data_IF_551193246677
#
_entry.id   IF_551193246677
#
_cell.length_a   1.000
_cell.length_b   1.000
_cell.length_c   1.000
_cell.angle_alpha   90.00
_cell.angle_beta   90.00
_cell.angle_gamma   90.00
#
_symmetry.space_group_name_H-M   'P 1'
#
loop_
_entity.id
_entity.type
_entity.pdbx_description
1 polymer ?
#
# COMPACT_ATOMS: atom_id res chain seq x y z
N UNK A 1 8.14 -27.88 45.15
CA UNK A 1 7.97 -28.62 44.06
C UNK A 1 7.47 -28.27 43.48
N UNK A 2 8.12 -27.92 41.90
CA UNK A 2 7.53 -28.04 40.58
C UNK A 2 6.81 -26.61 39.86
N UNK A 3 7.91 -25.58 39.56
CA UNK A 3 7.10 -25.33 38.68
C UNK A 3 6.95 -25.62 37.72
N UNK A 4 6.21 -24.92 36.66
CA UNK A 4 6.31 -25.44 34.77
C UNK A 4 5.72 -24.19 34.46
N UNK A 5 6.70 -23.69 33.70
CA UNK A 5 6.63 -22.73 33.04
C UNK A 5 6.32 -23.08 31.41
N UNK A 6 5.32 -22.30 30.61
CA UNK A 6 5.23 -22.78 29.17
C UNK A 6 5.67 -21.74 28.66
N UNK A 7 6.78 -21.68 28.05
CA UNK A 7 7.37 -20.76 27.28
C UNK A 7 6.44 -20.81 26.00
N UNK A 8 5.78 -19.58 25.44
CA UNK A 8 5.37 -18.68 24.22
C UNK A 8 6.58 -19.09 23.53
N UNK A 9 7.32 -19.56 22.08
CA UNK A 9 8.00 -19.16 21.47
C UNK A 9 7.06 -18.23 20.49
N UNK A 10 7.29 -17.21 20.07
CA UNK A 10 7.38 -16.52 18.86
C UNK A 10 8.18 -16.82 17.30
N UNK A 11 7.49 -17.49 16.43
CA UNK A 11 7.72 -17.91 15.60
C UNK A 11 7.54 -16.82 14.16
N UNK A 12 8.76 -15.56 14.59
CA UNK A 12 8.67 -14.96 13.20
C UNK A 12 8.79 -14.90 12.15
N UNK A 13 8.30 -15.03 10.99
CA UNK A 13 8.35 -15.42 9.80
C UNK A 13 8.63 -14.40 9.13
N UNK A 14 9.79 -13.66 8.00
CA UNK A 14 10.65 -13.24 7.26
C UNK A 14 9.47 -13.11 6.03
N UNK A 15 9.05 -11.65 5.61
CA UNK A 15 8.84 -11.54 4.64
C UNK A 15 9.38 -11.14 3.45
N UNK A 16 10.20 -12.14 2.96
CA UNK A 16 12.02 -11.80 1.73
C UNK A 16 11.51 -12.17 0.86
N UNK A 17 10.88 -11.40 -0.08
CA UNK A 17 11.13 -11.20 -2.13
C UNK A 17 12.24 -10.90 -2.34
N UNK A 18 13.17 -12.26 -2.30
CA UNK A 18 14.26 -11.91 -3.07
C UNK A 18 14.39 -12.30 -3.90
N UNK A 19 14.20 -11.84 -5.18
CA UNK A 19 14.58 -12.41 -6.58
C UNK A 19 15.64 -11.88 -6.97
N UNK A 20 16.51 -13.00 -6.96
CA UNK A 20 17.83 -12.70 -7.40
C UNK A 20 17.65 -14.46 -8.82
N UNK A 21 17.43 -13.83 -10.08
CA UNK A 21 17.77 -15.07 -10.71
C UNK A 21 18.34 -14.13 -12.43
N UNK A 22 19.92 -14.52 -13.01
CA UNK A 22 20.75 -14.33 -13.57
C UNK A 22 20.28 -14.63 -15.54
N UNK A 23 20.57 -13.37 -16.04
CA UNK A 23 20.92 -14.16 -17.61
C UNK A 23 20.45 -14.70 -18.60
N UNK A 24 19.66 -15.14 -19.06
CA UNK A 24 19.60 -15.82 -20.34
C UNK A 24 18.52 -15.90 -21.48
N UNK A 25 19.61 -15.00 -22.60
CA UNK A 25 19.21 -15.28 -24.21
C UNK A 25 18.09 -15.08 -24.81
N UNK A 26 17.95 -14.08 -25.67
CA UNK A 26 16.91 -14.07 -26.57
C UNK A 26 16.42 -15.39 -27.47
N UNK A 27 15.63 -15.15 -28.71
CA UNK A 27 14.74 -15.26 -29.77
C UNK A 27 13.67 -14.93 -30.07
N UNK A 28 13.33 -14.22 -31.21
CA UNK A 28 12.75 -13.84 -31.51
C UNK A 28 11.06 -14.26 -32.34
N UNK A 29 10.35 -13.73 -33.09
CA UNK A 29 9.39 -14.93 -33.29
C UNK A 29 8.13 -14.05 -33.53
N UNK A 30 7.18 -13.33 -34.35
CA UNK A 30 6.38 -12.70 -34.58
C UNK A 30 4.67 -13.68 -34.84
N UNK A 31 4.10 -12.97 -34.23
CA UNK A 31 2.26 -13.63 -35.43
C UNK A 31 1.93 -12.55 -35.48
N UNK A 32 1.59 -11.97 -35.98
CA UNK A 32 0.40 -10.81 -36.24
C UNK A 32 -1.00 -11.54 -36.96
N UNK A 33 -2.25 -11.32 -36.07
CA UNK A 33 -3.51 -11.35 -37.10
C UNK A 33 -4.41 -10.51 -36.60
N UNK A 34 -5.56 -10.38 -37.66
CA UNK A 34 -6.32 -8.83 -37.54
C UNK A 34 -7.36 -8.87 -36.38
N UNK A 35 -7.70 -7.85 -35.89
CA UNK A 35 -8.57 -7.38 -34.97
C UNK A 35 -8.92 -5.96 -35.05
N UNK A 36 -9.98 -5.27 -35.42
CA UNK A 36 -10.00 -3.51 -35.95
C UNK A 36 -10.61 -3.34 -34.20
N UNK A 37 -9.79 -2.60 -33.69
CA UNK A 37 -9.96 -1.21 -33.10
C UNK A 37 -8.78 -0.37 -32.99
N UNK A 38 -8.77 0.35 -34.18
CA UNK A 38 -8.31 1.95 -33.15
C UNK A 38 -8.69 2.43 -31.73
N UNK A 39 -8.01 2.50 -30.79
CA UNK A 39 -8.11 3.60 -29.95
C UNK A 39 -6.19 3.56 -30.29
N UNK A 40 -6.44 5.08 -30.65
CA UNK A 40 -5.35 5.68 -30.73
C UNK A 40 -4.66 5.64 -29.46
N UNK A 41 -3.35 4.98 -29.23
CA UNK A 41 -2.78 4.81 -27.82
C UNK A 41 -2.04 6.14 -28.00
N UNK A 42 -2.88 6.97 -27.16
CA UNK A 42 -1.86 7.94 -26.19
C UNK A 42 -0.51 7.79 -25.93
N UNK A 43 0.48 8.16 -26.17
CA UNK A 43 1.97 7.76 -25.41
C UNK A 43 2.02 6.88 -23.96
N UNK A 44 1.79 5.70 -23.75
CA UNK A 44 1.28 5.19 -22.57
C UNK A 44 2.37 6.43 -21.47
N UNK A 45 1.31 7.12 -20.72
CA UNK A 45 2.25 7.91 -19.69
C UNK A 45 3.03 6.85 -18.44
N UNK A 46 4.19 7.49 -18.07
CA UNK A 46 4.73 6.85 -16.96
C UNK A 46 4.00 7.40 -15.92
N UNK A 47 3.48 6.65 -14.87
CA UNK A 47 2.89 6.93 -13.69
C UNK A 47 1.22 7.20 -14.09
N UNK A 48 0.31 7.07 -14.25
CA UNK A 48 -0.96 7.76 -14.48
C UNK A 48 -1.45 7.57 -12.93
N UNK A 49 -1.87 8.65 -12.81
CA UNK A 49 -3.17 8.63 -11.57
C UNK A 49 -4.50 8.16 -11.68
N UNK A 50 -5.26 7.27 -10.89
CA UNK A 50 -6.20 6.99 -11.66
C UNK A 50 -6.86 6.35 -10.23
N UNK A 51 -8.00 5.80 -9.83
CA UNK A 51 -8.84 4.98 -8.70
C UNK A 51 -9.49 3.25 -9.29
N UNK A 52 -9.13 2.40 -8.23
CA UNK A 52 -9.63 1.78 -8.66
C UNK A 52 -10.90 0.99 -7.54
N UNK A 53 -12.32 0.56 -7.82
CA UNK A 53 -12.87 0.51 -6.88
C UNK A 53 -12.73 -0.85 -6.26
N UNK A 54 -12.16 -2.16 -6.91
CA UNK A 54 -11.73 -2.97 -6.45
C UNK A 54 -10.88 -3.07 -5.22
N UNK A 55 -9.83 -1.78 -5.29
CA UNK A 55 -8.75 -1.67 -4.43
C UNK A 55 -9.19 -1.03 -3.05
N UNK A 56 -9.94 -0.10 -3.24
CA UNK A 56 -11.09 0.64 -2.56
C UNK A 56 -11.85 0.10 -1.76
N UNK A 57 -12.70 -1.15 -2.00
CA UNK A 57 -13.57 -1.74 -1.34
C UNK A 57 -12.84 -2.80 -0.54
N UNK A 58 -11.72 -3.44 -1.03
CA UNK A 58 -10.95 -3.90 -0.48
C UNK A 58 -10.03 -3.62 0.78
N UNK A 59 -9.37 -2.52 0.77
CA UNK A 59 -8.78 -1.54 1.53
C UNK A 59 -10.11 -1.27 2.87
N UNK A 60 -11.15 -0.68 2.15
CA UNK A 60 -12.35 -0.29 2.86
C UNK A 60 -12.44 -2.04 4.44
N UNK A 61 -12.90 -2.57 3.13
CA UNK A 61 -12.88 -3.90 4.10
C UNK A 61 -11.85 -4.12 5.39
N UNK A 62 -11.10 -3.80 5.12
CA UNK A 62 -9.46 -3.98 6.05
C UNK A 62 -9.60 -2.70 7.01
N UNK A 63 -10.27 -1.25 7.08
CA UNK A 63 -10.45 -0.21 7.83
C UNK A 63 -11.62 -0.57 8.60
N UNK A 64 -12.27 -1.39 8.09
CA UNK A 64 -13.89 -1.76 8.90
C UNK A 64 -13.39 -2.78 9.76
N UNK A 65 -12.24 -3.50 9.49
CA UNK A 65 -12.45 -4.95 10.67
C UNK A 65 -11.07 -4.90 11.48
N UNK A 66 -9.98 -3.76 10.70
CA UNK A 66 -8.70 -3.76 11.66
C UNK A 66 -8.27 -2.54 12.62
N UNK A 67 -8.05 -3.01 13.85
CA UNK A 67 -7.91 -1.67 14.38
C UNK A 67 -6.02 -1.45 14.01
N UNK A 68 -6.19 -0.08 13.79
CA UNK A 68 -5.28 0.76 13.23
C UNK A 68 -4.48 1.11 14.58
N UNK A 69 -3.53 0.46 15.11
CA UNK A 69 -2.71 1.22 15.96
C UNK A 69 -1.20 1.22 15.71
N UNK A 70 -1.28 1.73 14.06
CA UNK A 70 0.10 2.41 14.18
C UNK A 70 0.78 3.75 14.18
N UNK A 71 1.61 4.14 14.23
CA UNK A 71 2.07 5.26 14.47
C UNK A 71 1.58 6.26 13.30
N UNK A 72 1.62 6.50 12.61
CA UNK A 72 1.22 6.50 10.71
C UNK A 72 0.28 5.37 10.24
N UNK A 73 -1.35 6.53 10.65
CA UNK A 73 -1.79 5.32 10.40
C UNK A 73 -1.98 5.00 8.61
N UNK A 74 -2.34 4.06 8.79
CA UNK A 74 -2.84 3.10 7.29
C UNK A 74 -4.15 3.84 6.45
N UNK A 75 -4.64 3.81 7.73
CA UNK A 75 -6.17 4.73 7.05
C UNK A 75 -6.71 6.12 7.54
N UNK A 76 -7.81 6.74 7.37
CA UNK A 76 -7.80 7.53 7.49
C UNK A 76 -9.04 7.49 9.42
N UNK A 77 -8.07 8.46 10.32
CA UNK A 77 -8.51 8.38 11.27
C UNK A 77 -10.30 8.44 11.41
N UNK A 78 -11.06 7.52 12.61
CA UNK A 78 -12.60 7.82 12.20
C UNK A 78 -13.53 7.35 10.79
N UNK A 79 -12.54 6.50 9.81
CA UNK A 79 -13.23 6.12 8.77
C UNK A 79 -14.07 4.87 8.85
N UNK A 80 -13.65 3.88 9.32
CA UNK A 80 -14.87 3.12 10.17
C UNK A 80 -16.37 3.77 10.65
N UNK A 81 -15.97 4.56 11.11
CA UNK A 81 -17.10 5.71 11.89
C UNK A 81 -17.54 6.10 11.28
N UNK A 82 -17.14 6.92 10.41
CA UNK A 82 -17.92 7.53 9.40
C UNK A 82 -18.93 6.77 8.35
N UNK A 83 -18.28 5.30 7.60
CA UNK A 83 -18.88 4.33 6.64
C UNK A 83 -20.46 3.61 7.77
N UNK A 84 -19.68 3.72 9.11
CA UNK A 84 -20.88 3.02 9.81
C UNK A 84 -22.29 4.31 10.23
N UNK A 85 -21.83 5.29 10.03
CA UNK A 85 -23.48 6.76 9.90
C UNK A 85 -23.80 6.63 8.80
N UNK A 86 -22.45 6.54 7.67
CA UNK A 86 -23.56 6.80 6.12
C UNK A 86 -24.64 5.49 6.49
N UNK A 87 -24.06 4.23 6.63
CA UNK A 87 -24.80 3.26 6.42
C UNK A 87 -26.14 2.91 6.99
N UNK A 88 -26.12 3.74 8.39
CA UNK A 88 -27.05 3.93 8.96
C UNK A 88 -27.86 4.96 8.92
N UNK A 89 -27.11 5.68 8.12
CA UNK A 89 -28.24 7.16 7.20
C UNK A 89 -29.30 6.34 6.14
N UNK A 90 -28.66 5.69 5.39
CA UNK A 90 -28.89 4.94 4.19
C UNK A 90 -29.93 3.39 4.55
N UNK A 91 -30.17 3.07 5.92
CA UNK A 91 -30.76 1.90 6.40
C UNK A 91 -30.11 0.64 5.74
N UNK A 92 -28.76 0.66 5.19
CA UNK A 92 -28.26 -0.66 5.38
C UNK A 92 -27.21 -1.25 5.81
N UNK A 93 -27.50 -2.67 6.20
CA UNK A 93 -26.60 -3.66 7.01
C UNK A 93 -26.08 -4.47 6.34
N UNK A 94 -24.78 -4.83 6.48
CA UNK A 94 -24.27 -6.00 5.28
C UNK A 94 -23.89 -7.36 5.73
N UNK A 95 -23.11 -8.11 4.99
CA UNK A 95 -22.59 -9.18 5.91
C UNK A 95 -21.23 -8.67 6.34
N UNK A 96 -20.58 -7.90 5.68
CA UNK A 96 -19.08 -7.54 6.57
C UNK A 96 -19.54 -6.61 8.05
N UNK A 97 -20.57 -6.21 8.33
CA UNK A 97 -20.80 -5.71 9.86
C UNK A 97 -21.45 -6.88 10.96
N UNK A 98 -21.85 -8.24 9.67
CA UNK A 98 -22.52 -9.29 10.52
C UNK A 98 -21.08 -9.96 11.04
N UNK A 99 -20.46 -10.01 10.35
CA UNK A 99 -19.49 -11.15 10.22
C UNK A 99 -17.87 -10.03 10.82
N UNK A 100 -18.16 -9.12 11.32
CA UNK A 100 -17.03 -7.88 11.22
C UNK A 100 -15.75 -8.92 12.94
N UNK A 101 -16.60 -8.79 13.66
CA UNK A 101 -15.95 -9.24 14.98
C UNK A 101 -15.07 -11.05 14.92
N UNK A 102 -15.74 -11.81 13.95
CA UNK A 102 -15.35 -13.13 13.39
C UNK A 102 -13.91 -12.87 12.46
N UNK A 103 -14.04 -11.87 11.67
CA UNK A 103 -13.13 -11.38 10.56
C UNK A 103 -11.93 -10.94 11.31
N UNK A 104 -12.23 -9.71 12.27
CA UNK A 104 -11.09 -9.37 13.49
C UNK A 104 -10.41 -10.10 14.19
N UNK A 105 -11.43 -10.62 14.90
CA UNK A 105 -10.80 -12.22 16.03
C UNK A 105 -9.71 -12.88 14.98
N UNK A 106 -9.97 -13.44 13.78
CA UNK A 106 -8.54 -13.92 13.40
C UNK A 106 -7.51 -13.17 12.99
N UNK A 107 -7.37 -11.62 12.77
CA UNK A 107 -6.81 -10.61 12.79
C UNK A 107 -5.75 -10.45 13.88
N UNK A 108 -6.30 -10.83 15.13
CA UNK A 108 -6.00 -11.04 16.59
C UNK A 108 -4.82 -12.61 16.33
N UNK A 109 -5.25 -13.26 16.22
CA UNK A 109 -4.65 -14.41 16.51
C UNK A 109 -3.38 -14.61 15.20
N UNK A 110 -4.14 -14.55 13.89
CA UNK A 110 -2.38 -13.73 12.85
C UNK A 110 -2.67 -12.89 12.32
N UNK A 111 -1.39 -12.02 13.12
CA UNK A 111 -1.25 -10.57 12.68
C UNK A 111 -0.73 -10.64 11.54
N UNK A 112 0.35 -11.82 10.94
CA UNK A 112 0.32 -11.62 9.24
C UNK A 112 -0.72 -11.35 8.17
N UNK A 113 -2.12 -11.34 8.37
CA UNK A 113 -3.13 -11.53 7.74
C UNK A 113 -2.91 -9.86 7.23
N UNK A 114 -2.56 -9.29 7.86
CA UNK A 114 -2.69 -7.21 7.35
C UNK A 114 -2.07 -7.11 6.40
N UNK A 115 -0.92 -7.66 5.75
CA UNK A 115 -0.37 -8.34 4.57
C UNK A 115 -1.10 -8.37 3.34
N UNK A 116 -2.35 -8.86 3.50
CA UNK A 116 -3.33 -9.48 2.51
C UNK A 116 -3.73 -7.68 1.83
N UNK A 117 -3.78 -6.85 2.72
CA UNK A 117 -4.16 -5.71 1.74
C UNK A 117 -3.60 -5.49 0.83
N UNK A 118 -2.32 -5.65 0.47
CA UNK A 118 -1.66 -5.74 -0.56
C UNK A 118 -2.38 -6.67 -1.80
N UNK A 119 -2.90 -7.80 -1.67
CA UNK A 119 -3.55 -8.90 -2.65
C UNK A 119 -4.09 -8.24 -3.60
N UNK A 120 -5.05 -6.95 -3.40
CA UNK A 120 -6.47 -6.24 -5.11
C UNK A 120 -5.15 -5.98 -5.59
N UNK A 121 -3.80 -5.46 -5.49
CA UNK A 121 -2.96 -5.08 -6.58
C UNK A 121 -2.21 -5.61 -7.00
N UNK A 122 -2.44 -7.06 -7.27
CA UNK A 122 -1.84 -7.81 -8.18
C UNK A 122 -2.75 -8.50 -9.20
N UNK A 123 -3.65 -7.66 -8.81
CA UNK A 123 -5.29 -7.93 -9.81
C UNK A 123 -5.79 -7.17 -10.38
N UNK A 124 -6.09 -7.02 -11.98
CA UNK A 124 -6.77 -5.85 -12.81
C UNK A 124 -8.00 -5.20 -12.59
N UNK A 125 -8.89 -6.39 -12.12
CA UNK A 125 -10.48 -6.32 -11.70
C UNK A 125 -10.78 -7.22 -10.23
N UNK A 126 -12.00 -7.03 -10.14
CA UNK A 126 -13.15 -7.33 -8.91
C UNK A 126 -13.09 -8.71 -9.50
N UNK A 127 -13.91 -9.07 -10.62
CA UNK A 127 -14.12 -10.57 -11.13
C UNK A 127 -13.18 -11.40 -10.83
N UNK A 128 -12.32 -11.20 -11.77
CA UNK A 128 -10.89 -11.47 -11.70
C UNK A 128 -9.98 -12.01 -10.07
N UNK A 129 -10.07 -11.25 -9.46
CA UNK A 129 -9.66 -11.46 -7.74
C UNK A 129 -10.55 -11.98 -7.29
N UNK A 130 -12.28 -12.25 -7.69
CA UNK A 130 -12.91 -13.15 -6.73
C UNK A 130 -12.77 -14.44 -7.14
N UNK A 131 -12.72 -14.73 -8.65
CA UNK A 131 -12.40 -15.76 -9.56
C UNK A 131 -11.49 -16.33 -9.22
N UNK A 132 -10.01 -16.12 -8.97
CA UNK A 132 -9.22 -16.48 -8.83
C UNK A 132 -9.33 -17.22 -7.49
N UNK A 133 -9.71 -16.30 -6.08
CA UNK A 133 -9.88 -16.44 -4.71
C UNK A 133 -10.72 -17.43 -5.07
N UNK A 134 -11.98 -17.85 -5.50
CA UNK A 134 -12.81 -19.07 -5.25
C UNK A 134 -11.99 -20.22 -5.86
N UNK A 135 -11.31 -19.95 -7.14
CA UNK A 135 -10.53 -21.56 -7.42
C UNK A 135 -9.34 -21.73 -6.60
N UNK A 136 -8.74 -20.61 -5.78
CA UNK A 136 -8.03 -21.01 -5.01
C UNK A 136 -8.39 -21.73 -4.08
N UNK A 137 -9.28 -21.27 -3.20
CA UNK A 137 -10.47 -21.78 -2.10
C UNK A 137 -10.48 -22.96 -2.54
N UNK A 138 -11.45 -23.49 -3.85
CA UNK A 138 -12.06 -25.10 -3.99
C UNK A 138 -10.34 -25.62 -3.84
N UNK A 139 -9.68 -25.40 -4.66
CA UNK A 139 -7.93 -25.78 -4.60
C UNK A 139 -7.68 -26.11 -2.93
N UNK A 140 -8.27 -25.84 -2.28
CA UNK A 140 -7.83 -25.79 -0.68
C UNK A 140 -6.46 -25.04 -0.67
N UNK A 141 -6.48 -24.04 -1.39
CA UNK A 141 -4.59 -23.68 -1.52
C UNK A 141 -3.36 -24.42 -2.22
N UNK A 142 -3.70 -25.58 -2.62
CA UNK A 142 -2.66 -25.98 -3.56
C UNK A 142 -2.57 -25.47 -4.82
N UNK A 143 -1.08 -24.81 -5.24
CA UNK A 143 -0.58 -24.13 -6.44
C UNK A 143 -0.68 -25.25 -7.54
N UNK A 144 -0.64 -26.52 -7.20
CA UNK A 144 -0.52 -27.85 -7.70
C UNK A 144 -1.89 -28.14 -8.68
N UNK A 145 -2.72 -27.26 -8.28
CA UNK A 145 -3.75 -27.59 -8.73
C UNK A 145 -4.51 -26.42 -9.54
N UNK A 146 -3.63 -25.92 -10.03
CA UNK A 146 -3.70 -24.70 -11.09
C UNK A 146 -3.68 -25.15 -12.30
N UNK A 147 -4.52 -24.80 -13.56
CA UNK A 147 -4.44 -24.92 -14.79
C UNK A 147 -3.86 -24.88 -15.65
N UNK A 148 -3.27 -23.72 -15.57
CA UNK A 148 -2.19 -22.39 -15.80
C UNK A 148 -0.89 -22.14 -15.24
N UNK A 149 0.06 -21.70 -15.85
CA UNK A 149 1.16 -21.28 -14.80
C UNK A 149 0.96 -20.17 -14.04
N UNK A 150 0.56 -19.28 -14.75
CA UNK A 150 -0.11 -17.85 -14.25
C UNK A 150 -1.24 -18.30 -13.02
N UNK A 151 -2.11 -19.04 -12.80
CA UNK A 151 -3.03 -19.48 -12.13
C UNK A 151 -1.74 -19.84 -10.74
N UNK A 152 -1.41 -21.09 -11.20
CA UNK A 152 -0.32 -21.19 -10.30
C UNK A 152 0.14 -20.36 -9.63
N UNK A 153 1.25 -19.32 -10.12
CA UNK A 153 1.79 -18.25 -9.28
C UNK A 153 0.53 -17.54 -8.55
N UNK A 154 -0.23 -16.96 -9.34
CA UNK A 154 -1.73 -16.07 -8.31
C UNK A 154 -1.57 -17.32 -6.90
N UNK A 155 -2.11 -18.68 -6.84
CA UNK A 155 -2.06 -19.60 -5.93
C UNK A 155 -1.20 -20.03 -5.20
N UNK A 156 0.23 -19.54 -5.46
CA UNK A 156 1.10 -19.22 -4.56
C UNK A 156 1.03 -18.25 -3.91
N UNK A 157 1.14 -16.86 -4.44
CA UNK A 157 0.76 -15.89 -3.73
C UNK A 157 -0.05 -15.75 -2.84
N UNK A 158 -1.03 -16.25 -3.17
CA UNK A 158 -2.37 -16.40 -2.30
C UNK A 158 -2.17 -17.14 -1.13
N UNK A 159 -1.74 -18.10 -0.93
CA UNK A 159 -1.23 -19.54 -0.31
C UNK A 159 0.16 -18.95 0.57
N UNK A 160 0.72 -17.89 0.23
CA UNK A 160 1.59 -17.09 1.21
C UNK A 160 0.61 -16.35 2.22
N UNK A 161 0.26 -15.33 1.22
CA UNK A 161 -0.74 -14.82 2.44
C UNK A 161 -1.91 -15.18 3.17
N UNK A 162 -2.19 -16.65 3.13
CA UNK A 162 -3.60 -17.53 3.35
C UNK A 162 -2.86 -18.62 4.16
N UNK A 163 -1.92 -19.01 4.66
CA UNK A 163 -1.14 -20.71 4.52
C UNK A 163 -1.91 -21.21 5.30
N UNK A 164 -2.98 -21.21 6.37
CA UNK A 164 -3.45 -22.14 6.90
C UNK A 164 -4.93 -22.50 6.30
N UNK A 165 -5.68 -23.37 6.62
CA UNK A 165 -6.77 -23.53 6.56
C UNK A 165 -8.25 -22.49 7.17
N UNK A 166 -7.87 -21.94 8.41
CA UNK A 166 -8.53 -20.97 9.23
C UNK A 166 -8.53 -19.70 8.42
N UNK A 167 -7.57 -19.37 7.96
CA UNK A 167 -6.75 -18.48 6.72
C UNK A 167 -7.41 -17.80 5.97
N UNK A 168 -7.73 -19.41 4.65
CA UNK A 168 -8.11 -19.51 3.76
C UNK A 168 -10.30 -19.44 3.97
N UNK A 169 -10.39 -20.23 5.48
CA UNK A 169 -11.93 -19.54 5.81
C UNK A 169 -12.16 -18.37 6.21
N UNK A 170 -11.28 -17.53 6.60
CA UNK A 170 -11.33 -16.09 6.77
C UNK A 170 -11.04 -15.21 5.35
N UNK A 171 -10.56 -15.30 4.57
CA UNK A 171 -10.69 -15.34 3.16
C UNK A 171 -11.90 -14.99 2.53
N UNK A 172 -12.33 -16.38 2.50
CA UNK A 172 -13.97 -17.44 1.83
C UNK A 172 -14.97 -15.90 2.59
N UNK A 173 -14.83 -15.64 4.40
CA UNK A 173 -15.77 -15.15 4.62
C UNK A 173 -15.65 -13.72 4.27
N UNK A 174 -14.40 -12.83 4.12
CA UNK A 174 -13.76 -11.61 3.97
C UNK A 174 -14.64 -11.82 2.54
N UNK A 175 -14.41 -12.24 1.10
CA UNK A 175 -14.49 -11.74 -0.19
C UNK A 175 -16.14 -11.91 -0.28
N UNK A 176 -16.90 -12.74 0.48
CA UNK A 176 -18.21 -13.17 0.42
C UNK A 176 -18.74 -11.60 0.88
N UNK A 177 -18.30 -11.17 2.45
CA UNK A 177 -18.57 -10.12 2.97
C UNK A 177 -18.63 -9.12 2.23
N UNK A 178 -17.27 -8.88 1.27
CA UNK A 178 -17.39 -8.20 0.53
C UNK A 178 -17.82 -7.60 -0.75
N UNK A 179 -18.27 -8.77 -1.13
CA UNK A 179 -19.30 -8.59 -2.30
C UNK A 179 -20.87 -8.16 -2.24
N UNK A 180 -21.34 -8.59 -0.88
CA UNK A 180 -22.44 -8.03 -0.03
C UNK A 180 -22.23 -6.40 -0.02
N UNK A 181 -21.04 -5.80 0.65
CA UNK A 181 -20.88 -4.59 1.15
C UNK A 181 -21.10 -4.04 -0.25
N UNK A 182 -20.18 -4.16 -1.36
CA UNK A 182 -20.13 -3.34 -3.00
C UNK A 182 -21.49 -3.81 -3.35
N UNK A 183 -22.29 -4.45 -3.50
CA UNK A 183 -23.94 -4.86 -3.79
C UNK A 183 -25.16 -4.11 -3.44
N UNK A 184 -24.98 -3.82 -1.81
CA UNK A 184 -25.77 -3.21 -1.22
C UNK A 184 -25.29 -1.75 -0.76
N UNK A 185 -24.29 -1.38 -0.67
CA UNK A 185 -23.74 0.22 0.17
C UNK A 185 -22.39 0.72 -1.39
N UNK A 186 -21.22 -0.28 -1.23
CA UNK A 186 -20.37 0.38 -1.33
C UNK A 186 -19.98 1.03 -2.77
N UNK A 187 -20.46 0.47 -3.67
CA UNK A 187 -20.27 0.37 -5.14
C UNK A 187 -20.98 2.14 -5.18
N UNK A 188 -22.38 1.95 -4.48
CA UNK A 188 -23.10 3.22 -5.29
C UNK A 188 -22.25 4.50 -4.17
N UNK A 189 -21.57 4.58 -2.96
CA UNK A 189 -20.59 4.99 -2.54
C UNK A 189 -19.39 5.71 -3.21
N UNK A 190 -18.89 4.54 -4.02
CA UNK A 190 -18.23 5.23 -4.61
C UNK A 190 -18.03 5.98 -5.74
N UNK A 191 -18.67 5.72 -6.35
CA UNK A 191 -19.47 6.68 -7.73
C UNK A 191 -19.40 7.75 -7.32
N UNK A 192 -20.43 7.96 -6.02
CA UNK A 192 -20.61 9.18 -5.61
C UNK A 192 -19.20 9.67 -5.28
N UNK A 193 -18.70 9.26 -4.52
CA UNK A 193 -17.26 10.20 -4.65
C UNK A 193 -16.47 9.99 -5.61
N UNK A 194 -16.76 9.72 -6.69
CA UNK A 194 -15.88 9.53 -7.68
C UNK A 194 -16.24 10.89 -8.48
N UNK A 195 -17.70 11.09 -8.58
CA UNK A 195 -18.33 12.23 -8.90
C UNK A 195 -17.59 13.70 -7.92
N UNK A 196 -17.78 13.70 -7.04
CA UNK A 196 -17.70 15.03 -6.05
C UNK A 196 -16.52 15.32 -5.99
N UNK A 197 -15.15 14.42 -6.04
CA UNK A 197 -14.09 14.52 -5.97
C UNK A 197 -13.26 14.38 -7.84
N UNK A 198 -13.73 14.31 -8.89
CA UNK A 198 -13.65 14.84 -9.86
C UNK A 198 -12.47 15.91 -10.47
N UNK A 199 -12.69 17.10 -9.57
CA UNK A 199 -12.01 18.43 -9.97
C UNK A 199 -10.81 17.69 -8.82
N UNK A 200 -10.44 17.37 -7.91
CA UNK A 200 -9.03 16.61 -7.08
C UNK A 200 -8.52 16.07 -7.53
N UNK A 201 -9.16 14.84 -8.63
CA UNK A 201 -8.71 13.64 -9.22
C UNK A 201 -7.64 14.53 -10.35
N UNK A 202 -8.18 15.53 -11.43
CA UNK A 202 -7.43 16.16 -12.66
C UNK A 202 -6.97 17.15 -11.71
N UNK A 203 -7.21 18.18 -10.79
CA UNK A 203 -5.40 18.80 -9.81
C UNK A 203 -4.50 17.51 -9.29
N UNK A 204 -4.72 16.32 -9.02
CA UNK A 204 -3.65 15.53 -8.58
C UNK A 204 -2.83 14.77 -9.96
N UNK A 205 -3.80 14.50 -10.70
CA UNK A 205 -2.98 14.40 -12.15
C UNK A 205 -1.84 15.23 -12.78
N UNK A 206 -2.83 16.39 -12.90
CA UNK A 206 -1.89 17.88 -12.83
C UNK A 206 -0.56 17.96 -12.26
N UNK A 207 -0.81 18.24 -11.16
CA UNK A 207 0.25 18.29 -10.41
C UNK A 207 1.61 17.09 -10.22
N UNK A 208 0.90 15.85 -10.77
CA UNK A 208 1.82 15.14 -10.30
C UNK A 208 2.51 14.68 -12.36
N UNK A 209 1.88 14.96 -12.82
CA UNK A 209 2.21 14.91 -14.50
C UNK A 209 3.29 16.17 -15.46
N UNK A 210 2.48 17.06 -14.62
CA UNK A 210 3.49 18.23 -15.31
C UNK A 210 4.87 19.26 -14.10
N UNK A 211 4.30 18.68 -12.31
CA UNK A 211 5.07 19.28 -12.00
C UNK A 211 6.23 18.39 -11.49
N UNK A 212 5.86 17.56 -10.55
CA UNK A 212 6.37 16.60 -9.50
C UNK A 212 7.00 15.51 -10.09
N UNK A 213 6.04 14.49 -10.45
CA UNK A 213 6.86 13.58 -11.70
C UNK A 213 8.43 13.85 -11.86
N UNK A 214 8.20 15.11 -13.41
CA UNK A 214 9.40 15.02 -13.97
C UNK A 214 10.38 15.79 -12.58
N UNK A 215 10.66 15.93 -11.70
CA UNK A 215 11.44 16.31 -10.50
C UNK A 215 11.92 15.31 -9.46
N UNK A 216 10.53 13.82 -9.71
CA UNK A 216 11.18 12.85 -9.09
C UNK A 216 11.66 11.65 -10.02
N UNK A 217 11.39 12.07 -11.23
CA UNK A 217 11.56 10.64 -12.39
C UNK A 217 13.35 10.66 -12.48
N UNK A 218 14.53 10.65 -11.94
CA UNK A 218 15.54 10.45 -11.89
C UNK A 218 16.16 10.09 -10.50
N UNK A 219 15.35 10.03 -9.45
CA UNK A 219 15.34 9.30 -8.18
C UNK A 219 14.52 8.16 -8.72
N UNK A 220 13.21 7.92 -9.39
CA UNK A 220 12.50 6.87 -9.63
C UNK A 220 12.95 5.71 -10.06
N UNK A 221 13.66 6.20 -11.52
CA UNK A 221 14.90 5.51 -12.36
C UNK A 221 15.85 5.07 -11.76
N UNK A 222 16.20 5.80 -10.97
CA UNK A 222 17.44 4.93 -10.41
C UNK A 222 17.32 4.02 -9.05
N UNK A 223 16.30 4.20 -8.53
CA UNK A 223 15.73 3.09 -7.57
C UNK A 223 14.52 1.87 -8.07
N UNK A 224 14.37 1.43 -9.29
CA UNK A 224 14.11 0.84 -10.59
C UNK A 224 12.35 1.00 -10.13
N UNK A 225 12.22 2.02 -10.54
CA UNK A 225 10.51 2.42 -9.91
C UNK A 225 10.43 3.49 -11.45
N UNK A 226 11.11 2.87 -12.71
CA UNK A 226 10.80 3.82 -13.35
C UNK A 226 9.02 4.43 -14.10
N UNK A 227 8.76 3.13 -14.07
CA UNK A 227 7.18 3.23 -14.40
C UNK A 227 6.33 2.20 -13.70
N UNK A 228 4.79 3.00 -13.69
CA UNK A 228 3.75 2.56 -12.26
C UNK A 228 2.39 3.01 -12.55
N UNK A 229 1.88 2.91 -11.82
CA UNK A 229 0.65 3.33 -11.71
C UNK A 229 0.23 3.89 -10.46
N UNK A 230 -0.37 4.94 -10.19
CA UNK A 230 -0.58 5.83 -8.83
C UNK A 230 -2.34 5.46 -8.84
N UNK A 231 -2.61 4.80 -7.71
CA UNK A 231 -4.22 4.72 -7.44
C UNK A 231 -4.47 5.38 -6.19
N UNK A 232 -5.31 6.73 -6.11
CA UNK A 232 -5.97 7.56 -5.48
C UNK A 232 -6.95 6.42 -4.71
N UNK A 233 -6.89 6.11 -3.31
CA UNK A 233 -8.17 5.58 -2.60
C UNK A 233 -8.21 6.01 -1.22
N UNK A 234 -9.75 6.11 -0.79
CA UNK A 234 -10.70 7.04 -0.27
C UNK A 234 -10.73 6.35 1.33
N UNK A 235 -9.80 4.84 1.76
CA UNK A 235 -9.89 4.49 3.26
C UNK A 235 -8.52 5.01 3.51
N UNK A 236 -7.07 4.90 3.06
CA UNK A 236 -5.92 5.54 2.89
C UNK A 236 -5.58 6.76 3.29
N UNK A 237 -5.20 6.44 4.52
CA UNK A 237 -3.78 7.97 4.69
C UNK A 237 -2.26 8.03 4.77
N UNK A 238 -1.76 8.18 5.18
CA UNK A 238 -0.01 8.79 5.07
C UNK A 238 0.83 7.53 4.69
N UNK A 239 0.49 6.64 5.31
CA UNK A 239 1.68 5.45 5.11
C UNK A 239 1.11 4.77 3.39
N UNK A 240 0.27 4.90 2.93
CA UNK A 240 -0.07 4.42 0.89
C UNK A 240 0.20 2.88 1.38
N UNK A 241 0.48 2.09 0.19
CA UNK A 241 0.34 1.19 0.13
C UNK A 241 1.50 0.76 -1.48
N UNK A 242 2.60 0.47 -1.67
CA UNK A 242 3.63 0.25 -2.58
C UNK A 242 3.79 -1.16 -2.71
N UNK A 243 3.57 -1.63 -3.58
CA UNK A 243 3.89 -3.10 -4.69
C UNK A 243 4.59 -2.75 -5.66
N UNK A 244 5.53 -3.54 -5.77
CA UNK A 244 7.12 -3.52 -6.73
C UNK A 244 6.87 -4.35 -7.33
N UNK A 245 6.26 -4.99 -8.91
CA UNK A 245 6.34 -6.06 -9.39
C UNK A 245 7.73 -6.13 -10.56
N UNK A 246 8.76 -5.69 -10.11
CA UNK A 246 9.60 -5.60 -10.97
C UNK A 246 10.24 -3.72 -11.40
N UNK A 247 10.47 -3.45 -12.33
CA UNK A 247 10.97 -2.05 -13.13
C UNK A 247 10.06 -1.59 -13.40
N UNK A 248 8.85 -2.03 -13.87
CA UNK A 248 7.96 -1.35 -14.79
C UNK A 248 6.54 -1.80 -14.54
N UNK A 249 6.37 -1.91 -13.40
CA UNK A 249 5.27 -2.68 -12.66
C UNK A 249 4.82 -2.26 -11.31
N UNK A 250 5.47 -0.94 -10.68
CA UNK A 250 4.78 -0.41 -9.63
C UNK A 250 3.73 -0.08 -9.28
N UNK A 251 3.07 -0.15 -8.44
CA UNK A 251 1.66 0.40 -7.90
C UNK A 251 1.97 1.36 -6.14
N UNK A 252 1.61 2.50 -6.70
CA UNK A 252 1.47 3.19 -5.55
C UNK A 252 -0.30 3.31 -4.95
N UNK A 253 -0.40 3.24 -4.08
CA UNK A 253 -1.93 3.28 -3.77
C UNK A 253 -1.61 4.32 -2.50
N UNK A 254 -2.29 5.51 -2.54
CA UNK A 254 -2.18 6.42 -1.72
C UNK A 254 -3.82 7.36 -0.97
N UNK A 255 -3.58 8.17 -0.78
CA UNK A 255 -4.59 9.01 -0.10
C UNK A 255 -5.50 9.56 -1.22
N UNK A 256 -6.46 9.83 -1.16
CA UNK A 256 -7.72 10.60 -2.45
C UNK A 256 -8.12 11.75 -1.48
N UNK A 257 -7.60 12.51 -1.85
CA UNK A 257 -7.98 14.10 -0.93
C UNK A 257 -9.55 14.40 -1.15
N UNK A 258 -9.71 15.26 -0.07
CA UNK A 258 -10.93 15.28 0.11
C UNK A 258 -11.52 17.11 -0.56
N UNK A 259 -10.66 17.83 -0.77
CA UNK A 259 -10.62 18.73 -1.88
C UNK A 259 -9.31 19.80 -2.55
N UNK A 260 -9.90 19.96 -3.51
CA UNK A 260 -8.27 20.32 -4.23
C UNK A 260 -7.13 21.44 -3.66
N UNK A 261 -7.66 22.24 -2.64
CA UNK A 261 -6.86 22.70 -1.95
C UNK A 261 -5.66 21.84 -0.86
N UNK A 262 -6.37 20.08 -0.60
CA UNK A 262 -5.73 19.11 0.09
C UNK A 262 -4.73 18.23 -1.56
N UNK A 263 -4.67 18.19 -2.38
CA UNK A 263 -4.29 17.74 -3.75
C UNK A 263 -2.81 17.61 -3.70
N UNK A 264 -2.30 18.41 -2.81
CA UNK A 264 -0.88 18.24 -2.82
C UNK A 264 -0.87 17.04 -1.93
N UNK A 265 -1.19 16.48 -0.62
CA UNK A 265 -1.39 15.60 0.06
C UNK A 265 -1.09 14.17 -0.57
N UNK A 266 -1.83 13.78 -1.89
CA UNK A 266 -1.55 12.59 -2.83
C UNK A 266 0.22 12.43 -2.76
N UNK A 267 1.32 13.63 -3.56
CA UNK A 267 1.94 14.10 -3.79
C UNK A 267 3.30 13.52 -2.63
N UNK A 268 2.78 14.04 -0.99
CA UNK A 268 3.21 14.09 -0.22
C UNK A 268 3.63 12.58 0.18
N UNK A 269 2.16 11.43 -0.01
CA UNK A 269 2.02 10.02 0.27
C UNK A 269 3.14 9.44 -0.68
N UNK A 270 3.04 9.80 -2.35
CA UNK A 270 3.73 9.32 -3.10
C UNK A 270 5.22 9.88 -2.98
N UNK A 271 5.90 10.60 -2.42
CA UNK A 271 7.37 10.63 -1.82
C UNK A 271 7.42 9.74 -0.45
N UNK A 272 6.73 9.45 0.25
CA UNK A 272 6.50 8.43 1.58
C UNK A 272 6.69 7.14 1.07
N UNK A 273 6.00 6.58 -0.21
CA UNK A 273 6.33 5.37 -0.72
C UNK A 273 6.81 5.37 -1.87
N UNK A 274 7.73 6.09 -2.57
CA UNK A 274 8.80 6.05 -3.17
C UNK A 274 10.05 5.64 -2.36
N UNK A 275 10.14 6.53 -1.55
CA UNK A 275 11.34 6.36 -0.56
C UNK A 275 11.29 5.05 0.15
N UNK A 276 10.07 4.25 0.76
CA UNK A 276 10.02 3.23 1.31
C UNK A 276 11.16 1.80 1.71
N UNK A 277 11.63 1.78 0.15
CA UNK A 277 12.39 0.45 -0.04
C UNK A 277 13.64 1.31 0.79
N UNK A 278 14.38 2.09 0.24
CA UNK A 278 15.35 2.63 0.60
C UNK A 278 15.52 2.67 1.81
N UNK A 279 14.31 3.46 2.48
CA UNK A 279 14.34 3.70 3.83
C UNK A 279 14.31 2.36 4.43
N UNK A 280 13.66 1.50 4.50
CA UNK A 280 14.03 -0.49 4.85
C UNK A 280 15.39 -0.95 4.98
N UNK A 281 16.11 -0.10 4.00
CA UNK A 281 17.57 -0.59 3.64
C UNK A 281 18.43 -0.33 4.52
N UNK A 282 18.35 1.39 4.67
CA UNK A 282 18.99 2.11 6.01
C UNK A 282 18.94 2.05 7.04
N UNK A 283 17.44 0.94 7.19
CA UNK A 283 17.33 0.73 8.58
C UNK A 283 17.57 -0.83 8.80
N UNK A 284 17.65 -1.85 8.29
CA UNK A 284 17.97 -2.70 8.46
C UNK A 284 19.61 -3.20 8.45
N UNK A 285 20.34 -2.28 7.78
CA UNK A 285 22.25 -2.56 7.59
C UNK A 285 22.04 -1.70 9.19
N UNK A 286 21.69 -1.08 9.74
CA UNK A 286 21.61 0.23 10.84
C UNK A 286 21.08 -0.58 11.91
N UNK A 287 20.32 -1.93 12.31
CA UNK A 287 20.06 -2.38 13.52
C UNK A 287 20.76 -3.57 13.72
N UNK A 288 20.90 -3.91 15.14
CA UNK A 288 21.23 -5.44 15.46
C UNK A 288 20.36 -6.11 15.69
N UNK A 289 20.93 -7.44 15.62
CA UNK A 289 19.44 -8.80 15.65
C UNK A 289 18.35 -8.45 16.83
N UNK A 290 19.52 -7.62 17.56
CA UNK A 290 18.23 -7.36 18.88
C UNK A 290 17.23 -6.55 18.65
N UNK A 291 17.28 -5.95 18.19
CA UNK A 291 16.29 -4.56 17.73
C UNK A 291 15.41 -5.04 16.75
N UNK A 292 15.76 -5.98 16.08
CA UNK A 292 15.20 -6.87 14.98
C UNK A 292 14.10 -7.52 15.94
N UNK A 293 14.68 -8.14 17.25
CA UNK A 293 13.85 -8.99 17.71
C UNK A 293 12.82 -7.74 18.53
N UNK A 294 13.13 -7.31 19.06
CA UNK A 294 12.31 -6.25 20.00
C UNK A 294 11.16 -5.91 19.29
N UNK A 295 11.24 -5.26 17.70
CA UNK A 295 9.79 -4.65 16.95
C UNK A 295 10.26 -3.09 17.13
N UNK A 296 11.88 -2.97 17.67
CA UNK A 296 12.29 -1.25 17.15
C UNK A 296 12.55 -1.32 15.74
N UNK A 297 13.18 -2.19 14.94
CA UNK A 297 13.36 -2.07 13.60
C UNK A 297 11.97 -1.55 12.99
N UNK A 298 11.09 -1.88 12.83
CA UNK A 298 9.15 -1.38 12.38
C UNK A 298 8.97 -0.37 12.70
N UNK A 299 9.28 0.53 14.13
CA UNK A 299 9.46 1.74 14.18
C UNK A 299 10.63 2.17 13.63
N UNK A 300 11.60 2.11 13.27
CA UNK A 300 12.19 3.08 12.67
C UNK A 300 12.49 3.26 11.15
N UNK A 301 11.70 2.15 10.81
CA UNK A 301 11.02 1.81 9.37
C UNK A 301 9.76 2.93 8.67
N UNK A 302 8.94 2.90 9.59
CA UNK A 302 7.91 3.67 9.42
C UNK A 302 8.21 5.58 9.58
N UNK A 303 9.24 5.81 10.65
CA UNK A 303 9.84 6.62 10.75
C UNK A 303 10.54 7.30 9.71
N UNK A 304 11.84 6.62 9.36
CA UNK A 304 12.46 6.27 8.14
C UNK A 304 11.66 6.45 6.64
N UNK A 305 10.72 6.09 6.69
CA UNK A 305 10.34 6.69 5.11
C UNK A 305 9.45 7.94 5.21
N UNK A 306 8.74 8.19 6.53
CA UNK A 306 8.44 9.67 6.76
C UNK A 306 9.54 11.00 6.74
N UNK A 307 10.75 10.44 6.99
CA UNK A 307 12.02 11.57 7.08
C UNK A 307 12.41 11.30 5.81
N UNK A 308 12.81 10.29 5.36
CA UNK A 308 13.38 9.82 3.66
C UNK A 308 12.34 10.71 2.59
N UNK A 309 11.33 10.47 2.51
CA UNK A 309 10.00 11.50 1.39
C UNK A 309 10.37 12.56 2.17
N UNK A 310 10.72 13.54 3.37
CA UNK A 310 10.91 14.66 3.58
C UNK A 310 12.19 14.92 2.75
N UNK A 311 13.38 14.59 3.20
CA UNK A 311 14.75 14.79 2.47
C UNK A 311 14.36 14.47 0.98
N UNK A 312 13.41 13.30 0.47
CA UNK A 312 13.37 13.73 -1.20
C UNK A 312 13.42 14.73 -1.45
N UNK A 313 12.16 15.17 -0.92
CA UNK A 313 11.25 16.17 -1.13
C UNK A 313 12.08 18.00 -1.40
N UNK A 314 13.21 17.88 0.26
CA UNK A 314 13.83 18.82 0.36
C UNK A 314 14.95 18.98 -0.90
N UNK A 315 15.31 17.94 -1.61
CA UNK A 315 16.44 17.88 -2.77
C UNK A 315 15.50 18.06 -4.22
N UNK A 316 14.04 17.73 -3.77
CA UNK A 316 13.78 17.70 -5.55
C UNK A 316 12.15 18.85 -5.60
N UNK A 317 11.70 18.98 -4.88
CA UNK A 317 10.59 19.93 -4.47
C UNK A 317 10.43 20.61 -2.86
N UNK A 318 11.92 21.41 -3.10
CA UNK A 318 11.70 21.95 -1.46
C UNK A 318 10.16 22.70 -1.36
N UNK A 319 9.93 23.42 -1.79
CA UNK A 319 8.40 23.96 -1.79
C UNK A 319 7.08 23.15 -1.37
N UNK A 320 7.26 21.99 -1.55
CA UNK A 320 6.47 21.20 -0.60
C UNK A 320 6.68 20.33 0.56
N UNK A 321 7.84 20.82 1.02
CA UNK A 321 8.26 20.31 2.48
C UNK A 321 7.80 20.72 3.74
N UNK A 322 6.81 22.14 3.65
CA UNK A 322 6.55 22.59 4.82
C UNK A 322 5.24 22.04 4.99
N UNK A 323 4.66 21.62 3.63
CA UNK A 323 3.17 20.84 3.72
C UNK A 323 3.48 19.64 3.95
N UNK A 324 4.44 18.72 3.45
CA UNK A 324 4.73 17.19 4.20
C UNK A 324 4.92 17.34 5.40
N UNK A 325 5.29 17.62 6.18
CA UNK A 325 5.80 18.08 7.17
C UNK A 325 4.01 18.09 8.14
N UNK A 326 3.54 19.57 8.12
CA UNK A 326 2.55 19.47 8.37
C UNK A 326 1.55 18.65 8.18
N UNK A 327 1.32 17.57 6.91
CA UNK A 327 0.21 16.70 6.66
C UNK A 327 1.08 15.20 7.90
N UNK A 328 2.25 14.95 7.70
CA UNK A 328 2.43 13.92 8.50
C UNK A 328 2.44 14.00 10.12
N UNK A 329 2.08 15.12 10.76
CA UNK A 329 2.46 15.81 11.84
C UNK A 329 0.76 15.44 12.37
N UNK A 330 -0.37 15.87 11.50
CA UNK A 330 -1.75 16.23 11.34
C UNK A 330 -2.19 14.69 11.43
N UNK A 331 -1.59 14.13 10.54
CA UNK A 331 -2.12 12.46 10.28
C UNK A 331 -1.31 11.67 12.16
N UNK A 332 -0.30 12.11 12.80
CA UNK A 332 -0.17 11.44 13.96
C UNK A 332 -0.36 12.44 15.14
N UNK A 333 -1.69 13.21 15.02
CA UNK A 333 -2.45 13.98 15.89
C UNK A 333 -1.22 14.87 16.42
N UNK A 334 0.00 15.23 15.96
CA UNK A 334 0.79 16.36 16.51
C UNK A 334 0.68 17.74 16.10
N UNK A 335 0.91 19.08 17.01
CA UNK A 335 0.86 20.17 16.39
C UNK A 335 1.92 20.52 15.53
N UNK A 336 2.06 21.42 14.50
CA UNK A 336 3.26 21.42 13.37
C UNK A 336 4.35 22.16 14.04
N UNK A 337 3.98 23.30 15.49
CA UNK A 337 4.69 23.74 15.53
C UNK A 337 5.11 25.23 15.12
N UNK A 338 6.28 26.14 15.37
CA UNK A 338 6.25 27.37 14.06
C UNK A 338 7.17 26.79 13.12
N UNK A 339 8.33 25.70 13.56
CA UNK A 339 9.09 25.30 12.74
C UNK A 339 8.54 23.33 12.64
N UNK A 340 7.78 23.74 11.46
CA UNK A 340 7.39 21.89 10.90
C UNK A 340 8.34 20.93 11.16
N UNK A 341 9.14 21.44 10.33
CA UNK A 341 10.56 20.14 10.09
C UNK A 341 11.51 20.03 11.51
N UNK A 342 11.51 20.71 12.43
CA UNK A 342 12.16 20.58 13.80
C UNK A 342 11.51 19.76 14.64
N UNK A 343 9.82 20.08 14.20
CA UNK A 343 9.04 19.07 14.96
C UNK A 343 8.81 17.66 14.40
N UNK A 344 8.72 17.45 13.15
CA UNK A 344 8.62 16.39 12.71
C UNK A 344 9.89 15.41 12.49
N UNK A 345 11.00 16.61 12.46
CA UNK A 345 12.29 15.24 13.36
C UNK A 345 12.19 14.96 14.59
N UNK A 346 11.87 15.30 15.59
CA UNK A 346 11.62 15.38 16.62
C UNK A 346 10.71 14.38 17.20
N UNK A 347 9.70 14.24 16.28
CA UNK A 347 8.49 13.21 16.52
C UNK A 347 8.76 12.34 15.54
N UNK A 348 9.24 11.83 14.19
CA UNK A 348 10.04 11.03 13.90
C UNK A 348 11.46 10.59 14.15
N UNK A 349 11.87 10.50 15.16
CA UNK A 349 13.36 10.56 15.57
C UNK A 349 13.82 9.10 15.26
N UNK A 350 15.27 9.49 14.53
CA UNK A 350 16.32 8.18 13.85
C UNK A 350 16.95 8.13 14.75
N UNK A 351 18.22 7.02 14.62
CA UNK A 351 19.63 7.00 15.36
C UNK A 351 20.11 7.45 14.10
N UNK A 352 21.26 8.22 14.57
CA UNK A 352 22.36 9.12 13.73
C UNK A 352 22.60 8.58 12.81
N UNK A 353 23.19 7.05 12.87
CA UNK A 353 23.60 6.06 12.07
C UNK A 353 22.27 6.20 10.82
N UNK A 354 21.14 5.56 11.44
CA UNK A 354 20.11 5.15 9.87
C UNK A 354 20.03 6.74 9.16
N UNK A 355 19.88 7.99 10.13
CA UNK A 355 19.54 9.12 9.27
C UNK A 355 20.71 9.23 8.26
N UNK A 356 22.31 9.29 8.97
CA UNK A 356 23.14 9.32 7.54
C UNK A 356 22.99 8.37 6.72
N UNK A 357 23.06 7.17 6.81
CA UNK A 357 22.84 5.97 6.15
C UNK A 357 21.74 6.66 4.89
N UNK A 358 20.49 7.00 5.23
CA UNK A 358 19.22 7.52 4.51
C UNK A 358 19.80 8.59 3.63
N UNK A 359 20.92 9.82 4.07
CA UNK A 359 20.70 10.45 3.44
C UNK A 359 21.81 10.21 2.42
N UNK A 360 23.10 9.39 2.69
CA UNK A 360 24.21 9.19 1.72
C UNK A 360 23.51 8.31 0.59
N UNK A 361 22.84 7.28 0.98
CA UNK A 361 21.73 6.36 0.18
C UNK A 361 21.21 7.23 -1.25
N UNK A 362 20.65 8.73 -0.42
CA UNK A 362 19.34 9.33 -1.26
C UNK A 362 20.67 10.46 -2.12
N UNK A 363 21.99 10.64 -1.37
CA UNK A 363 22.75 11.41 -2.28
C UNK A 363 23.32 10.50 -3.75
N UNK A 364 23.70 9.59 -3.40
CA UNK A 364 23.88 8.20 -4.45
C UNK A 364 22.71 8.33 -5.22
N UNK A 365 21.57 7.85 -4.84
CA UNK A 365 20.72 7.85 -5.97
C UNK A 365 20.33 9.03 -6.76
N UNK A 366 20.15 9.84 -6.22
CA UNK A 366 19.96 11.20 -6.96
C UNK A 366 21.36 11.82 -7.70
N UNK A 367 22.48 11.30 -7.14
CA UNK A 367 23.80 11.96 -8.10
C UNK A 367 23.56 11.06 -9.58
N UNK A 368 23.14 9.82 -9.40
CA UNK A 368 23.25 8.86 -10.55
C UNK A 368 24.85 7.99 -10.07
N UNK A 369 24.59 6.95 -10.21
CA UNK A 369 25.80 5.97 -10.23
C UNK A 369 26.65 6.21 -12.25
#
# INVERSE_FOLDING_TARGET
MNQFARAVAGVAILGIVSACASGGMGGAGSGQGPGTDQTVSAPEQPWPIKTREHVDLWLHGFAMVQEDTTFVPFFKRGYSSEMTVLKNRANVVTQLDANRDKLRARLVVNPALINAQFVPLSFASWDELSEVTEQFLRAEGNPNAAQSREMAMAFSFLAANFPTGADRDWLRLFVQSLRDESSRFYHSYWLQQQRERAGVLSVVDTLWQRAYRPKMQRFLNNTGQASGDVILSLPLNGEGRTQSNGKQANIFTVTFPVRESESAEAIYVIAHEAIGNLANTAVTDNITPEQRRTGVGERYTSAAAVRGGALLLQRVAPELVDGYARYYLRAVNRPAGANPMTTLATVFSLPETIRDALNRQLEVVLGGI
#
